data_IF_013756356182
#
_entry.id   IF_013756356182
#
_cell.length_a   1.000
_cell.length_b   1.000
_cell.length_c   1.000
_cell.angle_alpha   90.00
_cell.angle_beta   90.00
_cell.angle_gamma   90.00
#
_symmetry.space_group_name_H-M   'P 1'
#
loop_
_entity.id
_entity.type
_entity.pdbx_description
1 polymer ?
#
# COMPACT_ATOMS: atom_id res chain seq x y z
N UNK A 1 -46.64 -19.83 54.10
CA UNK A 1 -46.71 -18.47 53.17
C UNK A 1 -45.67 -18.03 53.36
N UNK A 2 -44.50 -18.10 52.48
CA UNK A 2 -43.07 -17.51 52.33
C UNK A 2 -43.32 -16.23 51.48
N UNK A 3 -43.47 -14.81 51.88
CA UNK A 3 -42.55 -13.49 51.28
C UNK A 3 -41.56 -13.69 50.71
N UNK A 4 -40.91 -13.74 49.16
CA UNK A 4 -40.16 -13.50 49.06
C UNK A 4 -40.33 -12.07 48.34
N UNK A 5 -39.03 -11.29 48.97
CA UNK A 5 -38.53 -9.20 48.67
C UNK A 5 -37.73 -9.83 47.13
N UNK A 6 -38.17 -9.23 46.01
CA UNK A 6 -37.01 -9.45 45.08
C UNK A 6 -36.81 -8.04 44.85
N UNK A 7 -35.69 -7.26 45.39
CA UNK A 7 -34.98 -6.13 45.55
C UNK A 7 -34.40 -5.38 44.35
N UNK A 8 -35.17 -5.00 43.56
CA UNK A 8 -34.72 -4.46 42.23
C UNK A 8 -33.44 -3.66 42.34
N UNK A 9 -32.02 -4.16 41.43
CA UNK A 9 -30.80 -3.99 41.54
C UNK A 9 -30.51 -3.61 39.81
N UNK A 10 -31.56 -2.79 39.21
CA UNK A 10 -31.02 -2.54 38.03
C UNK A 10 -29.58 -1.48 37.79
N UNK A 11 -28.43 -2.40 37.89
CA UNK A 11 -27.45 -1.28 37.29
C UNK A 11 -27.13 -0.49 36.37
N UNK A 12 -27.78 0.28 36.03
CA UNK A 12 -27.36 1.32 34.70
C UNK A 12 -26.28 1.29 34.21
N UNK A 13 -26.09 0.10 33.34
CA UNK A 13 -24.46 0.08 33.01
C UNK A 13 -24.54 1.37 31.73
N UNK A 14 -24.12 2.97 32.25
CA UNK A 14 -24.01 3.62 31.10
C UNK A 14 -23.11 3.06 29.97
N UNK A 15 -23.55 2.28 29.07
CA UNK A 15 -22.63 2.16 27.97
C UNK A 15 -22.58 3.51 27.11
N UNK A 16 -21.70 4.15 27.51
CA UNK A 16 -21.18 5.49 26.88
C UNK A 16 -20.86 4.59 25.28
N UNK A 17 -21.56 4.44 24.54
CA UNK A 17 -21.07 4.57 23.03
C UNK A 17 -19.56 5.47 22.47
N UNK A 18 -18.73 4.24 22.10
CA UNK A 18 -17.54 4.79 21.65
C UNK A 18 -17.84 5.52 20.40
N UNK A 19 -17.62 7.08 20.63
CA UNK A 19 -18.34 7.88 19.52
C UNK A 19 -16.49 7.56 18.23
N UNK A 20 -17.57 6.68 17.34
CA UNK A 20 -16.82 6.16 16.18
C UNK A 20 -16.69 7.91 15.75
N UNK A 21 -15.88 8.79 15.44
CA UNK A 21 -14.70 9.39 15.16
C UNK A 21 -14.92 8.98 13.65
N UNK A 22 -16.06 9.21 12.63
CA UNK A 22 -16.19 9.40 11.26
C UNK A 22 -14.58 9.20 10.66
N UNK A 23 -14.00 8.16 10.56
CA UNK A 23 -12.56 7.89 9.61
C UNK A 23 -13.06 7.72 8.54
N UNK A 24 -12.99 8.75 7.55
CA UNK A 24 -12.84 8.92 6.18
C UNK A 24 -12.77 7.36 5.75
N UNK A 25 -13.33 6.92 4.43
CA UNK A 25 -13.18 5.38 4.41
C UNK A 25 -11.56 5.54 4.28
N UNK A 26 -10.49 4.51 3.87
CA UNK A 26 -9.27 4.65 3.61
C UNK A 26 -9.33 4.72 1.81
N UNK A 27 -8.20 5.28 1.55
CA UNK A 27 -8.15 5.74 -0.02
C UNK A 27 -7.02 5.07 -0.25
N UNK A 28 -7.05 4.70 -1.91
CA UNK A 28 -5.67 3.54 -2.41
C UNK A 28 -4.52 5.12 -1.47
N UNK A 29 -4.32 6.69 -1.94
CA UNK A 29 -3.45 7.30 -1.68
C UNK A 29 -3.13 7.17 0.12
N UNK A 30 -3.80 7.48 0.91
CA UNK A 30 -3.53 6.49 2.62
C UNK A 30 -2.62 5.75 2.27
N UNK A 31 -3.40 4.27 1.71
CA UNK A 31 -2.07 3.01 1.77
C UNK A 31 -1.16 2.67 0.96
N UNK A 32 -0.88 3.98 0.05
CA UNK A 32 0.17 4.15 -0.68
C UNK A 32 1.53 4.91 0.20
N UNK A 33 0.67 5.71 1.02
CA UNK A 33 1.24 6.97 2.14
C UNK A 33 2.31 5.53 3.30
N UNK A 34 1.00 4.99 4.01
CA UNK A 34 1.69 3.65 4.90
C UNK A 34 2.92 2.43 4.25
N UNK A 35 2.75 1.99 2.67
CA UNK A 35 3.48 1.44 1.91
C UNK A 35 4.78 2.10 1.69
N UNK A 36 4.43 3.54 1.00
CA UNK A 36 6.05 3.98 0.81
C UNK A 36 6.63 4.11 2.39
N UNK A 37 5.75 4.56 3.81
CA UNK A 37 6.64 4.54 4.91
C UNK A 37 7.52 3.11 5.54
N UNK A 38 6.64 2.22 5.24
CA UNK A 38 7.40 0.84 5.43
C UNK A 38 8.48 0.06 4.49
N UNK A 39 8.47 1.14 3.42
CA UNK A 39 9.11 0.38 2.25
C UNK A 39 10.89 1.38 2.06
N UNK A 40 10.49 2.97 2.65
CA UNK A 40 11.55 3.67 3.31
C UNK A 40 12.34 3.02 3.86
N UNK A 41 11.84 2.57 5.63
CA UNK A 41 12.70 1.94 6.50
C UNK A 41 12.98 0.70 6.02
N UNK A 42 12.44 -0.23 5.12
CA UNK A 42 13.54 -1.26 4.81
C UNK A 42 14.04 -1.40 3.43
N UNK A 43 14.04 -0.07 2.69
CA UNK A 43 14.78 0.19 1.79
C UNK A 43 16.16 0.54 2.66
N UNK A 44 16.43 1.73 3.19
CA UNK A 44 17.75 2.28 3.83
C UNK A 44 18.01 0.66 4.79
N UNK A 45 17.65 -0.58 4.76
CA UNK A 45 18.50 -1.33 5.80
C UNK A 45 18.76 -2.25 4.28
N UNK A 46 17.80 -3.09 3.55
CA UNK A 46 18.21 -3.92 2.71
C UNK A 46 18.54 -3.60 1.13
N UNK A 47 18.71 -2.29 0.59
CA UNK A 47 18.84 -2.20 -0.49
C UNK A 47 20.46 -1.97 -0.37
N UNK A 48 21.21 -2.67 -1.12
CA UNK A 48 22.69 -2.06 -1.33
C UNK A 48 22.82 -1.67 -2.20
N UNK A 49 23.78 -0.81 -1.63
CA UNK A 49 25.29 0.85 -2.69
C UNK A 49 25.25 -0.24 -3.81
N UNK A 50 25.82 -0.88 -4.20
CA UNK A 50 26.07 -1.32 -5.41
C UNK A 50 25.48 -3.41 -5.53
N UNK A 51 25.79 -3.54 -6.75
CA UNK A 51 25.51 -4.84 -7.27
C UNK A 51 24.23 -5.60 -6.98
N UNK A 52 24.06 -6.94 -6.69
CA UNK A 52 22.68 -7.05 -6.37
C UNK A 52 21.81 -7.75 -4.81
N UNK A 53 20.99 -7.28 -5.21
CA UNK A 53 20.14 -7.36 -3.34
C UNK A 53 19.28 -8.40 -4.12
N UNK A 54 18.16 -8.71 -2.83
CA UNK A 54 16.52 -9.39 -2.98
C UNK A 54 15.70 -8.13 -3.10
N UNK A 55 14.87 -8.04 -4.08
CA UNK A 55 14.13 -7.34 -4.07
C UNK A 55 13.26 -6.59 -3.05
N UNK A 56 13.04 -5.49 -2.41
CA UNK A 56 12.13 -5.07 -1.42
C UNK A 56 10.99 -4.56 -1.69
N UNK A 57 9.75 -4.95 -1.30
CA UNK A 57 8.51 -4.76 -2.08
C UNK A 57 7.47 -4.88 -0.64
N UNK A 58 6.81 -4.18 -0.94
CA UNK A 58 5.56 -4.03 -0.23
C UNK A 58 3.93 -3.87 -0.35
N UNK A 59 3.01 -4.30 0.05
CA UNK A 59 1.84 -4.75 -0.79
C UNK A 59 0.39 -4.42 0.26
N UNK A 60 -0.59 -4.01 -0.33
CA UNK A 60 -1.67 -3.62 0.11
C UNK A 60 -3.25 -4.33 -0.83
N UNK A 61 -4.21 -4.56 -0.10
CA UNK A 61 -5.38 -4.68 -0.63
C UNK A 61 -5.88 -3.45 -0.90
N UNK A 62 -6.46 -3.32 -2.10
CA UNK A 62 -7.39 -1.95 -2.55
C UNK A 62 -8.37 -1.59 -1.75
N UNK A 63 -8.05 -0.89 -1.13
CA UNK A 63 -9.41 -0.27 -0.03
C UNK A 63 -10.67 0.01 -0.77
N UNK A 64 -10.60 0.74 -1.93
CA UNK A 64 -11.56 1.32 -3.03
C UNK A 64 -12.04 0.68 -3.70
N UNK A 65 -13.61 -0.17 -4.16
CA UNK A 65 -14.57 -0.86 -5.12
C UNK A 65 -14.64 -0.48 -5.79
N UNK A 66 -14.86 0.83 -6.26
CA UNK A 66 -15.02 1.36 -7.78
C UNK A 66 -13.58 1.24 -8.30
N UNK A 67 -12.64 0.71 -7.94
CA UNK A 67 -11.67 1.05 -9.02
C UNK A 67 -11.25 -0.31 -9.17
N UNK A 68 -11.00 -0.96 -10.36
CA UNK A 68 -10.88 -1.88 -10.86
C UNK A 68 -9.43 -3.29 -10.61
N UNK A 69 -9.14 -3.16 -9.16
CA UNK A 69 -7.81 -3.05 -8.62
C UNK A 69 -8.27 -4.17 -7.74
N UNK A 70 -7.37 -5.10 -7.39
CA UNK A 70 -7.22 -6.13 -5.88
C UNK A 70 -6.25 -5.76 -4.81
N UNK A 71 -4.95 -5.77 -5.46
CA UNK A 71 -3.54 -4.88 -4.60
C UNK A 71 -3.02 -4.21 -5.49
N UNK A 72 -2.13 -3.58 -4.85
CA UNK A 72 -1.27 -2.57 -5.68
C UNK A 72 0.12 -3.22 -4.69
N UNK A 73 1.56 -2.93 -5.78
CA UNK A 73 2.62 -3.62 -5.03
C UNK A 73 3.25 -2.32 -5.20
N UNK A 74 4.36 -1.89 -4.59
CA UNK A 74 5.63 -1.15 -4.52
C UNK A 74 6.83 -1.67 -4.39
N UNK A 75 7.54 -2.14 -5.41
CA UNK A 75 8.90 -2.55 -5.49
C UNK A 75 10.03 -1.93 -5.89
N UNK A 76 11.43 -2.45 -5.10
CA UNK A 76 13.04 -2.03 -5.66
C UNK A 76 12.87 -2.76 -5.59
N UNK A 77 14.41 -3.05 -7.01
CA UNK A 77 14.73 -4.42 -7.20
C UNK A 77 16.10 -3.65 -8.18
N UNK A 78 17.30 -4.62 -8.15
CA UNK A 78 18.22 -4.08 -8.74
C UNK A 78 18.39 -4.07 -10.30
N UNK A 79 18.92 -3.19 -11.14
CA UNK A 79 19.16 -3.36 -12.36
C UNK A 79 20.06 -4.67 -12.74
N UNK A 80 19.45 -5.46 -13.65
CA UNK A 80 20.14 -6.52 -14.11
C UNK A 80 21.06 -6.72 -15.33
N UNK A 81 21.24 -5.20 -15.56
CA UNK A 81 21.92 -4.32 -16.22
C UNK A 81 23.23 -4.55 -16.25
N UNK A 82 24.29 -5.43 -16.33
CA UNK A 82 25.64 -5.43 -15.70
C UNK A 82 26.74 -3.89 -15.98
N UNK A 83 25.87 -2.80 -16.94
CA UNK A 83 26.48 -1.72 -17.42
C UNK A 83 26.29 -0.90 -16.39
N UNK A 84 25.07 -0.61 -15.79
CA UNK A 84 24.44 0.20 -14.77
C UNK A 84 24.43 -0.82 -12.88
N UNK A 85 25.82 -1.14 -12.29
CA UNK A 85 25.09 -1.87 -11.30
C UNK A 85 24.85 -1.46 -10.31
N UNK A 86 25.06 0.15 -10.24
CA UNK A 86 24.50 1.13 -9.09
C UNK A 86 23.00 1.35 -9.06
N UNK A 87 22.03 0.66 -9.95
CA UNK A 87 21.02 1.29 -10.37
C UNK A 87 20.01 0.56 -9.95
N UNK A 88 18.67 0.91 -9.35
CA UNK A 88 17.65 0.57 -8.60
C UNK A 88 16.40 0.98 -9.37
N UNK A 89 15.66 -0.08 -9.56
CA UNK A 89 14.24 0.46 -9.90
C UNK A 89 13.02 0.43 -8.80
N UNK A 90 12.57 1.84 -8.99
CA UNK A 90 11.15 1.87 -7.98
C UNK A 90 9.91 1.40 -8.93
N UNK A 91 9.61 0.63 -9.04
CA UNK A 91 8.23 0.40 -9.78
C UNK A 91 6.83 0.25 -8.85
N UNK A 92 5.78 0.47 -9.43
CA UNK A 92 4.56 0.38 -8.92
C UNK A 92 3.59 -0.99 -9.89
N UNK A 93 3.18 -1.43 -9.45
CA UNK A 93 2.50 -3.04 -10.23
C UNK A 93 1.21 -2.99 -9.45
N UNK A 94 -0.27 -3.01 -10.24
CA UNK A 94 -1.37 -3.15 -9.97
C UNK A 94 -1.93 -4.50 -10.58
N UNK A 95 -2.47 -5.21 -9.98
CA UNK A 95 -3.21 -6.35 -9.69
C UNK A 95 -4.85 -6.46 -9.93
N UNK A 96 -5.14 -7.54 -10.90
CA UNK A 96 -6.28 -7.24 -11.17
C UNK A 96 -6.74 -8.49 -10.22
N UNK A 97 -8.02 -8.53 -10.11
CA UNK A 97 -9.08 -9.61 -9.33
C UNK A 97 -8.78 -11.11 -9.82
N UNK A 98 -8.59 -12.18 -9.07
CA UNK A 98 -8.13 -13.00 -9.30
C UNK A 98 -6.50 -12.94 -9.57
N UNK A 99 -5.74 -12.28 -9.29
CA UNK A 99 -4.11 -11.85 -10.03
C UNK A 99 -4.31 -12.47 -11.21
N UNK A 100 -5.03 -13.03 -12.10
CA UNK A 100 -4.70 -13.06 -13.23
C UNK A 100 -4.32 -12.17 -14.32
N UNK A 101 -3.92 -10.83 -13.82
CA UNK A 101 -3.25 -9.82 -14.83
C UNK A 101 -2.61 -8.78 -14.04
N UNK A 102 -1.19 -8.35 -13.89
CA UNK A 102 -0.58 -7.47 -13.61
C UNK A 102 0.27 -6.53 -14.37
N UNK A 103 0.30 -5.06 -14.34
CA UNK A 103 0.63 -4.14 -14.94
C UNK A 103 1.45 -3.53 -14.20
N UNK A 104 2.54 -2.70 -14.82
CA UNK A 104 4.05 -2.47 -13.45
C UNK A 104 4.27 -1.12 -14.44
N UNK A 105 4.96 0.04 -13.63
CA UNK A 105 5.48 1.24 -14.27
C UNK A 105 6.49 1.40 -13.70
N UNK A 106 7.12 1.87 -13.81
CA UNK A 106 8.26 2.65 -13.70
C UNK A 106 8.82 3.79 -13.01
N UNK A 107 8.83 4.03 -11.20
CA UNK A 107 8.83 5.50 -11.13
C UNK A 107 9.83 6.23 -11.52
N UNK A 108 11.22 5.26 -10.72
CA UNK A 108 12.33 5.99 -10.83
C UNK A 108 13.54 4.95 -11.26
N UNK A 109 14.54 5.55 -12.35
CA UNK A 109 15.69 4.03 -12.06
C UNK A 109 16.77 5.40 -11.51
N UNK A 110 17.49 4.74 -10.52
CA UNK A 110 18.74 5.69 -9.63
C UNK A 110 19.52 4.52 -8.77
N UNK A 111 20.47 5.77 -8.19
CA UNK A 111 21.42 4.94 -7.17
C UNK A 111 19.90 4.96 -5.93
N UNK A 112 20.57 4.15 -4.70
CA UNK A 112 20.16 3.83 -3.46
C UNK A 112 19.54 5.07 -2.69
N UNK A 113 20.93 5.91 -3.01
CA UNK A 113 20.01 7.47 -2.39
C UNK A 113 18.81 8.40 -3.09
N UNK A 114 19.11 8.36 -4.78
CA UNK A 114 17.95 8.92 -5.32
C UNK A 114 16.62 8.05 -5.33
N UNK A 115 16.68 6.98 -5.22
CA UNK A 115 15.97 6.13 -4.96
C UNK A 115 15.19 6.39 -3.07
N UNK A 116 15.75 6.46 -1.93
CA UNK A 116 15.64 6.98 -1.12
C UNK A 116 14.87 8.85 -0.77
N UNK A 117 15.73 9.36 -1.53
CA UNK A 117 15.12 10.35 -1.75
C UNK A 117 13.76 10.72 -2.63
N UNK A 118 13.74 10.19 -3.68
CA UNK A 118 12.32 9.90 -4.00
C UNK A 118 11.13 8.66 -3.42
N UNK A 119 11.48 8.76 -2.03
CA UNK A 119 10.34 7.38 -1.20
C UNK A 119 10.16 9.05 -0.46
N UNK A 120 10.78 10.08 -0.04
CA UNK A 120 10.57 11.17 0.75
C UNK A 120 9.82 11.77 0.08
N UNK A 121 9.52 12.39 -0.79
CA UNK A 121 8.99 12.80 -1.62
C UNK A 121 7.09 13.20 -1.62
N UNK A 122 7.11 14.30 -0.78
CA UNK A 122 5.50 14.08 -0.16
C UNK A 122 4.55 14.05 -1.66
N UNK A 123 4.66 14.54 -2.97
CA UNK A 123 3.49 13.55 -3.59
C UNK A 123 4.05 12.26 -4.47
N UNK A 124 5.15 11.99 -3.92
CA UNK A 124 4.86 9.95 -4.41
C UNK A 124 3.91 9.79 -4.22
N UNK A 125 3.17 9.56 -2.56
CA UNK A 125 1.97 9.02 -2.89
C UNK A 125 0.85 9.16 -3.89
N UNK A 126 0.49 10.76 -4.38
CA UNK A 126 -0.28 10.45 -5.15
C UNK A 126 -0.09 10.39 -6.52
N UNK A 127 1.03 10.31 -6.38
CA UNK A 127 1.29 9.99 -8.41
C UNK A 127 1.41 8.31 -8.53
N UNK A 128 1.67 7.78 -7.49
CA UNK A 128 1.94 6.10 -7.65
C UNK A 128 0.54 6.15 -7.00
N UNK A 129 -0.55 6.48 -6.36
CA UNK A 129 -1.97 6.24 -6.62
C UNK A 129 -2.38 6.26 -8.36
N UNK A 130 -2.29 7.28 -8.46
CA UNK A 130 -2.52 7.75 -9.94
C UNK A 130 -2.18 6.38 -10.67
N UNK A 131 -0.71 6.40 -10.89
CA UNK A 131 -0.46 5.22 -11.95
C UNK A 131 -1.50 4.12 -11.34
N UNK A 132 -1.48 3.49 -10.14
CA UNK A 132 -1.89 2.35 -9.81
C UNK A 132 -3.18 2.27 -10.55
N UNK A 133 -4.10 3.19 -10.37
CA UNK A 133 -5.47 3.50 -11.49
C UNK A 133 -5.49 3.39 -12.34
N UNK A 134 -4.80 4.07 -13.30
CA UNK A 134 -4.50 3.95 -14.61
C UNK A 134 -4.08 2.78 -15.33
N UNK A 135 -3.10 2.42 -14.59
CA UNK A 135 -3.12 0.77 -14.73
C UNK A 135 -3.72 -0.11 -14.90
N UNK A 136 -4.62 -0.20 -13.45
CA UNK A 136 -5.63 -0.95 -13.25
C UNK A 136 -6.92 -1.12 -14.43
N UNK A 137 -7.06 0.45 -14.82
CA UNK A 137 -7.86 0.64 -15.96
C UNK A 137 -7.68 -0.33 -17.16
N UNK A 138 -6.40 0.14 -17.46
CA UNK A 138 -5.61 -0.27 -19.08
C UNK A 138 -5.98 -1.97 -18.31
N UNK A 139 -5.47 -2.42 -17.40
CA UNK A 139 -6.13 -3.89 -17.47
C UNK A 139 -7.50 -4.17 -18.03
N UNK A 140 -8.04 -4.18 -17.26
CA UNK A 140 -9.59 -3.88 -17.04
C UNK A 140 -10.53 -3.71 -19.12
N UNK A 141 -9.34 -2.61 -19.31
CA UNK A 141 -10.46 -2.08 -21.34
C UNK A 141 -9.27 -3.27 -22.15
N UNK A 142 -8.38 -3.83 -21.27
CA UNK A 142 -7.91 -5.36 -22.16
C UNK A 142 -8.71 -6.79 -22.20
N UNK A 143 -9.67 -6.16 -21.44
CA UNK A 143 -10.64 -7.59 -21.35
C UNK A 143 -10.18 -8.74 -19.98
N UNK A 144 -9.10 -8.49 -19.01
CA UNK A 144 -8.54 -9.09 -18.08
C UNK A 144 -8.98 -8.52 -16.82
N UNK A 145 -10.26 -8.47 -16.52
CA UNK A 145 -10.92 -8.12 -15.40
C UNK A 145 -12.35 -8.27 -15.08
#
# INVERSE_FOLDING_TARGET
MNKIHFSNNVRQTGFKGVDMKKSNPPTIENKVVEAIEKLQNRAELEVAEYGDFKPVEESFPNPEKDVPLSQVTLKIRPDSDKNAPNDRFFEVYAHTPGNASQGSHVIKIGTKQEILETLQNEDLAKKVAEKAKILAQRLKDKGFA
#
